data_IF_744809357248
#
_entry.id   IF_744809357248
#
_cell.length_a   1.000
_cell.length_b   1.000
_cell.length_c   1.000
_cell.angle_alpha   90.00
_cell.angle_beta   90.00
_cell.angle_gamma   90.00
#
_symmetry.space_group_name_H-M   'P 1'
#
loop_
_entity.id
_entity.type
_entity.pdbx_description
1 polymer ?
#
# COMPACT_ATOMS: atom_id res chain seq x y z
N UNK A 1 22.51 -14.57 -24.37
CA UNK A 1 23.29 -16.05 -23.51
C UNK A 1 22.31 -16.48 -22.49
N UNK A 2 22.62 -18.19 -21.82
CA UNK A 2 21.68 -18.25 -21.07
C UNK A 2 22.17 -17.31 -19.65
N UNK A 3 21.72 -17.10 -18.82
CA UNK A 3 21.91 -16.42 -17.51
C UNK A 3 21.89 -17.79 -16.87
N UNK A 4 22.94 -17.99 -15.91
CA UNK A 4 23.66 -19.10 -14.60
C UNK A 4 22.17 -19.80 -14.11
N UNK A 5 21.65 -20.78 -14.58
CA UNK A 5 20.52 -21.82 -13.72
C UNK A 5 21.17 -22.41 -12.87
N UNK A 6 21.93 -22.07 -11.81
CA UNK A 6 22.10 -22.99 -11.08
C UNK A 6 21.01 -24.14 -10.44
N UNK A 7 21.70 -25.16 -10.14
CA UNK A 7 20.57 -26.37 -9.04
C UNK A 7 20.72 -26.07 -7.88
N UNK A 8 18.92 -25.29 -7.51
CA UNK A 8 18.61 -24.98 -6.51
C UNK A 8 18.90 -25.50 -5.08
N UNK A 9 18.67 -26.82 -5.55
CA UNK A 9 18.11 -27.84 -4.41
C UNK A 9 19.49 -28.24 -3.59
N UNK A 10 20.76 -27.72 -3.92
CA UNK A 10 22.03 -28.25 -3.79
C UNK A 10 22.68 -27.69 -3.38
N UNK A 11 22.88 -26.32 -3.67
CA UNK A 11 23.76 -25.36 -4.01
C UNK A 11 24.02 -24.79 -3.06
N UNK A 12 25.19 -24.72 -2.28
CA UNK A 12 25.80 -23.93 -0.95
C UNK A 12 26.97 -22.73 -1.92
N UNK A 13 26.84 -21.69 -1.60
CA UNK A 13 27.69 -20.36 -2.31
C UNK A 13 28.71 -20.38 -0.63
N UNK A 14 29.85 -19.84 -1.45
CA UNK A 14 30.93 -19.58 -0.44
C UNK A 14 30.68 -20.40 1.08
N UNK A 15 30.41 -21.66 1.34
CA UNK A 15 30.18 -22.22 2.65
C UNK A 15 29.51 -21.40 3.47
N UNK A 16 28.86 -20.46 2.92
CA UNK A 16 27.72 -19.37 3.70
C UNK A 16 26.03 -19.33 3.66
N UNK A 17 25.87 -19.52 1.79
CA UNK A 17 24.48 -19.45 1.66
C UNK A 17 24.21 -20.45 0.38
N UNK A 18 22.97 -21.08 1.36
CA UNK A 18 22.27 -22.02 0.49
C UNK A 18 20.96 -21.73 -0.09
N UNK A 19 21.28 -21.77 -1.77
CA UNK A 19 20.38 -21.15 -2.82
C UNK A 19 19.09 -21.86 -2.61
N UNK A 20 18.08 -20.98 -2.02
CA UNK A 20 16.58 -21.17 -1.81
C UNK A 20 15.36 -21.49 -3.11
N UNK A 21 15.62 -20.46 -3.80
CA UNK A 21 14.83 -20.17 -5.01
C UNK A 21 15.03 -19.07 -5.93
N UNK A 22 14.94 -19.54 -7.26
CA UNK A 22 15.69 -17.70 -7.83
C UNK A 22 13.87 -16.75 -7.65
N UNK A 23 14.57 -15.63 -7.83
CA UNK A 23 13.66 -14.35 -7.15
C UNK A 23 13.48 -13.52 -8.60
N UNK A 24 14.54 -13.48 -9.63
CA UNK A 24 14.08 -12.68 -10.58
C UNK A 24 15.19 -13.48 -11.64
N UNK A 25 15.19 -13.56 -13.44
CA UNK A 25 16.17 -13.47 -14.19
C UNK A 25 16.39 -12.01 -15.20
N UNK A 26 17.08 -11.29 -15.10
CA UNK A 26 17.26 -10.19 -16.21
C UNK A 26 18.40 -11.17 -17.63
N UNK A 27 18.73 -9.81 -18.25
CA UNK A 27 19.38 -10.24 -19.30
C UNK A 27 20.81 -10.36 -18.94
N UNK A 28 21.53 -10.21 -18.12
CA UNK A 28 23.17 -10.43 -17.10
C UNK A 28 23.05 -10.89 -16.11
N UNK A 29 22.04 -11.05 -15.59
CA UNK A 29 22.23 -11.25 -13.90
C UNK A 29 20.90 -12.52 -13.54
N UNK A 30 20.87 -12.80 -12.82
CA UNK A 30 19.95 -13.61 -11.89
C UNK A 30 19.98 -13.66 -10.34
N UNK A 31 19.01 -13.06 -9.41
CA UNK A 31 18.55 -13.06 -8.24
C UNK A 31 17.75 -14.25 -7.70
N UNK A 32 18.52 -14.77 -6.62
CA UNK A 32 18.37 -15.95 -6.05
C UNK A 32 17.77 -15.34 -4.23
N UNK A 33 16.76 -15.93 -4.00
CA UNK A 33 16.98 -16.04 -2.48
C UNK A 33 17.92 -17.36 -1.81
N UNK A 34 18.54 -17.17 -0.78
CA UNK A 34 19.96 -17.46 0.12
C UNK A 34 19.09 -17.46 1.66
N UNK A 35 19.52 -18.75 2.33
CA UNK A 35 19.24 -18.93 3.55
C UNK A 35 21.02 -18.42 3.96
N UNK A 36 21.42 -17.29 4.66
CA UNK A 36 22.56 -17.67 5.65
C UNK A 36 22.58 -18.63 6.34
N UNK A 37 23.33 -19.55 5.84
CA UNK A 37 23.49 -21.22 7.20
C UNK A 37 23.56 -20.57 8.82
N UNK A 38 24.42 -20.00 8.93
CA UNK A 38 25.29 -19.49 10.41
C UNK A 38 23.76 -18.79 11.04
N UNK A 39 23.49 -17.85 10.65
CA UNK A 39 22.56 -16.48 10.89
C UNK A 39 21.48 -16.89 11.11
N UNK A 40 20.91 -18.22 10.16
CA UNK A 40 19.51 -18.35 10.23
C UNK A 40 18.85 -16.90 9.52
N UNK A 41 19.32 -16.62 8.51
CA UNK A 41 18.23 -15.36 7.74
C UNK A 41 18.34 -15.16 6.45
N UNK A 42 17.49 -14.90 5.65
CA UNK A 42 17.70 -14.65 4.24
C UNK A 42 18.46 -13.21 3.63
N UNK A 43 18.65 -13.89 2.84
CA UNK A 43 19.62 -12.25 1.73
C UNK A 43 19.49 -13.11 0.03
N UNK A 44 19.38 -11.67 -0.66
CA UNK A 44 19.02 -11.81 -1.77
C UNK A 44 20.65 -11.86 -2.42
N UNK A 45 21.28 -12.79 -3.26
CA UNK A 45 22.07 -13.04 -3.99
C UNK A 45 22.12 -12.79 -5.78
N UNK A 46 22.67 -11.16 -6.17
CA UNK A 46 22.47 -11.39 -7.60
C UNK A 46 24.04 -11.31 -8.43
N UNK A 47 23.61 -12.61 -8.94
CA UNK A 47 24.65 -13.64 -9.87
C UNK A 47 24.81 -13.25 -11.22
N UNK A 48 26.13 -12.20 -11.23
CA UNK A 48 26.38 -11.59 -12.54
C UNK A 48 27.65 -12.42 -13.19
N UNK A 49 27.15 -12.74 -14.81
CA UNK A 49 28.13 -13.38 -15.26
C UNK A 49 29.43 -12.41 -15.52
N UNK A 50 30.67 -13.17 -15.53
CA UNK A 50 31.97 -12.48 -16.12
C UNK A 50 32.36 -12.43 -17.62
N UNK A 51 31.69 -11.64 -18.20
CA UNK A 51 31.91 -11.10 -19.35
C UNK A 51 32.49 -9.67 -19.27
N UNK A 52 32.80 -9.26 -20.47
CA UNK A 52 33.91 -7.80 -20.81
C UNK A 52 32.79 -6.89 -20.59
N UNK A 53 31.76 -7.05 -20.81
CA UNK A 53 30.51 -5.47 -20.43
C UNK A 53 30.03 -5.75 -18.84
N UNK A 54 30.06 -7.10 -18.24
CA UNK A 54 29.33 -7.13 -17.25
C UNK A 54 30.76 -6.50 -15.88
N UNK A 55 31.69 -6.69 -15.96
CA UNK A 55 32.90 -6.10 -15.37
C UNK A 55 32.53 -5.12 -14.94
N UNK A 56 32.72 -3.87 -15.71
CA UNK A 56 32.54 -2.96 -15.24
C UNK A 56 30.82 -2.45 -14.88
N UNK A 57 30.35 -3.21 -15.48
CA UNK A 57 28.64 -2.63 -14.83
C UNK A 57 28.36 -3.41 -13.31
N UNK A 58 29.40 -4.98 -12.86
CA UNK A 58 29.31 -4.95 -11.62
C UNK A 58 30.03 -3.74 -10.13
N UNK A 59 31.12 -3.55 -10.89
CA UNK A 59 32.16 -2.78 -10.06
C UNK A 59 31.47 -1.37 -10.07
N UNK A 60 30.70 -0.81 -11.12
CA UNK A 60 30.29 0.42 -10.82
C UNK A 60 28.84 0.04 -9.97
N UNK A 61 28.16 -0.54 -9.94
CA UNK A 61 27.15 -1.23 -9.34
C UNK A 61 26.73 -1.04 -7.76
N UNK A 62 28.16 -2.25 -7.53
CA UNK A 62 28.84 -2.25 -6.14
C UNK A 62 29.48 -1.17 -5.67
N UNK A 63 30.12 -0.38 -6.51
CA UNK A 63 30.69 0.57 -5.70
C UNK A 63 29.57 1.89 -5.12
N UNK A 64 28.35 2.19 -6.16
CA UNK A 64 27.38 3.09 -6.02
C UNK A 64 26.79 2.30 -4.28
N UNK A 65 26.81 1.10 -4.41
CA UNK A 65 25.53 0.47 -3.13
C UNK A 65 26.28 0.78 -1.84
N UNK A 66 27.41 0.29 -2.08
CA UNK A 66 28.16 0.43 -0.66
C UNK A 66 28.07 0.99 0.35
N UNK A 67 28.19 2.53 -0.12
CA UNK A 67 28.04 3.53 0.74
C UNK A 67 26.52 3.96 1.04
N UNK A 68 25.15 3.29 0.45
CA UNK A 68 24.19 3.90 0.35
C UNK A 68 23.60 3.14 1.71
N UNK A 69 23.00 4.18 2.37
CA UNK A 69 22.15 3.69 4.26
C UNK A 69 20.93 4.85 3.48
N UNK A 70 19.83 4.11 3.48
CA UNK A 70 18.46 4.79 3.05
C UNK A 70 17.20 3.56 3.75
N UNK A 71 16.22 3.39 4.36
CA UNK A 71 15.68 2.63 4.48
C UNK A 71 14.59 1.86 3.12
N UNK A 72 14.96 2.81 2.52
CA UNK A 72 13.90 2.62 1.16
C UNK A 72 14.67 1.81 -0.30
N UNK A 73 16.51 1.77 0.40
CA UNK A 73 17.15 0.76 -0.50
C UNK A 73 17.69 -0.45 0.41
N UNK A 74 18.21 -1.68 -0.61
CA UNK A 74 18.33 -2.70 0.58
C UNK A 74 20.23 -2.09 0.73
N UNK A 75 20.08 -2.67 1.94
CA UNK A 75 21.72 -3.15 2.31
C UNK A 75 22.22 -3.65 1.84
N UNK A 76 23.64 -3.81 1.62
CA UNK A 76 24.77 -4.95 0.40
C UNK A 76 25.60 -5.39 1.77
N UNK A 77 25.40 -6.40 1.88
CA UNK A 77 25.66 -7.10 3.39
C UNK A 77 27.05 -7.92 3.14
N UNK A 78 27.69 -8.34 1.81
CA UNK A 78 28.96 -8.91 1.14
C UNK A 78 29.48 -9.13 -0.10
N UNK A 79 30.61 -8.71 -1.02
CA UNK A 79 30.39 -9.03 -2.63
C UNK A 79 31.51 -10.05 -2.35
N UNK A 80 31.38 -10.98 -3.01
CA UNK A 80 32.06 -12.34 -3.66
C UNK A 80 32.22 -12.58 -4.95
N UNK A 81 33.15 -13.49 -5.40
CA UNK A 81 33.55 -13.77 -6.93
C UNK A 81 33.80 -15.26 -6.87
N UNK A 82 33.53 -16.00 -7.83
CA UNK A 82 34.64 -17.15 -8.51
C UNK A 82 35.30 -17.04 -9.89
N UNK A 83 35.54 -17.94 -10.29
CA UNK A 83 36.28 -17.92 -12.25
C UNK A 83 34.98 -17.47 -12.77
N UNK A 84 33.89 -17.92 -12.39
CA UNK A 84 32.37 -17.48 -14.17
C UNK A 84 31.90 -16.52 -12.99
N UNK A 85 31.95 -15.81 -11.97
CA UNK A 85 30.80 -15.01 -11.48
C UNK A 85 31.21 -13.89 -10.74
N UNK A 86 30.15 -12.88 -10.25
CA UNK A 86 30.27 -11.53 -9.26
C UNK A 86 29.15 -11.93 -8.75
N UNK A 87 29.09 -11.89 -7.40
CA UNK A 87 28.24 -11.80 -6.51
C UNK A 87 27.84 -10.67 -5.58
N UNK A 88 26.03 -10.02 -5.56
CA UNK A 88 26.52 -9.02 -4.42
C UNK A 88 25.19 -9.73 -3.68
N UNK A 89 25.58 -9.59 -2.26
CA UNK A 89 24.85 -10.17 -1.53
C UNK A 89 24.33 -9.38 -0.46
N UNK A 90 22.99 -8.92 -1.09
CA UNK A 90 22.21 -8.40 -0.61
C UNK A 90 20.99 -8.51 0.27
N UNK A 91 20.40 -7.12 1.15
CA UNK A 91 19.12 -7.47 1.76
C UNK A 91 18.24 -8.00 0.78
N UNK A 92 17.48 -9.31 1.60
CA UNK A 92 16.27 -10.04 0.69
C UNK A 92 15.28 -9.02 1.43
N UNK A 93 14.57 -8.46 0.42
CA UNK A 93 13.56 -7.62 0.82
C UNK A 93 12.06 -8.44 0.12
N UNK A 94 11.46 -8.47 1.64
CA UNK A 94 10.06 -8.79 1.78
C UNK A 94 9.04 -8.57 1.49
N UNK A 95 8.46 -8.58 0.48
CA UNK A 95 7.63 -7.71 -0.44
C UNK A 95 7.07 -8.32 -1.76
N UNK A 96 6.33 -7.53 -2.55
CA UNK A 96 5.97 -7.91 -4.32
C UNK A 96 6.68 -6.61 -4.56
N UNK A 97 6.78 -7.09 -5.89
CA UNK A 97 6.92 -5.92 -7.15
C UNK A 97 6.04 -5.03 -7.04
N UNK A 98 5.76 -3.59 -7.15
CA UNK A 98 4.78 -3.05 -7.64
C UNK A 98 4.29 -3.12 -8.86
N UNK A 99 4.93 -3.65 -9.78
CA UNK A 99 3.67 -4.32 -10.93
C UNK A 99 2.98 -5.41 -10.24
N UNK A 100 3.53 -5.99 -10.00
CA UNK A 100 2.57 -7.32 -9.29
C UNK A 100 1.82 -6.70 -8.33
N UNK A 101 1.80 -5.91 -7.61
CA UNK A 101 1.00 -5.09 -6.47
C UNK A 101 -0.16 -4.82 -7.38
N UNK A 102 0.20 -3.93 -7.86
CA UNK A 102 -1.09 -3.09 -9.39
C UNK A 102 -1.85 -4.37 -9.98
N UNK A 103 -1.27 -5.14 -10.23
CA UNK A 103 -2.14 -6.15 -10.78
C UNK A 103 -2.97 -6.68 -10.49
N UNK A 104 -3.18 -6.70 -9.17
CA UNK A 104 -4.35 -7.48 -8.37
C UNK A 104 -4.97 -6.77 -7.26
N UNK A 105 -4.67 -5.70 -7.25
CA UNK A 105 -4.72 -4.42 -6.15
C UNK A 105 -5.23 -2.87 -6.64
N UNK A 106 -6.37 -2.55 -6.59
CA UNK A 106 -6.83 -0.94 -6.95
C UNK A 106 -6.32 -0.25 -6.07
N UNK A 107 -5.92 0.70 -5.92
CA UNK A 107 -4.90 1.86 -5.42
C UNK A 107 -6.15 2.72 -5.42
N UNK A 108 -5.61 3.44 -3.96
CA UNK A 108 -6.46 5.00 -3.98
C UNK A 108 -5.61 5.65 -4.44
N UNK A 109 -6.14 7.48 -4.59
CA UNK A 109 -5.53 8.54 -5.16
C UNK A 109 -4.13 8.82 -3.89
N UNK A 110 -4.34 8.68 -2.51
CA UNK A 110 -4.28 8.86 -1.14
C UNK A 110 -2.93 7.71 -1.68
N UNK A 111 -2.73 6.33 -1.38
CA UNK A 111 -1.66 5.71 -1.85
C UNK A 111 -0.63 6.28 -2.89
N UNK A 112 -1.21 6.13 -3.84
CA UNK A 112 -0.58 6.68 -4.82
C UNK A 112 0.27 8.04 -5.21
N UNK A 113 -0.34 8.93 -4.25
CA UNK A 113 0.66 10.46 -3.81
C UNK A 113 1.57 10.20 -2.63
N UNK A 114 1.36 8.93 -1.82
CA UNK A 114 2.39 8.26 -0.56
C UNK A 114 3.46 7.31 -0.99
N UNK A 115 3.17 6.71 -1.85
CA UNK A 115 4.40 6.29 -3.07
C UNK A 115 4.86 7.16 -4.24
N UNK A 116 4.59 8.26 -4.43
CA UNK A 116 5.10 9.11 -5.44
C UNK A 116 6.25 9.82 -3.73
N UNK A 117 5.49 10.17 -2.92
CA UNK A 117 6.55 10.89 -1.85
C UNK A 117 7.72 9.99 -1.66
N UNK A 118 7.72 8.63 -0.77
CA UNK A 118 8.14 7.70 -0.84
C UNK A 118 9.64 8.12 -1.54
N UNK A 119 9.20 7.89 -3.26
CA UNK A 119 10.28 7.30 -4.32
C UNK A 119 11.06 8.94 -4.42
N UNK A 120 10.18 10.42 -4.19
CA UNK A 120 10.77 11.45 -4.18
C UNK A 120 12.02 11.28 -2.69
N UNK A 121 11.64 10.80 -1.82
CA UNK A 121 12.17 10.90 -0.75
C UNK A 121 14.14 9.92 -1.13
N UNK A 122 13.39 8.77 -1.58
CA UNK A 122 14.55 7.97 -1.92
C UNK A 122 15.57 8.80 -2.96
N UNK A 123 14.82 9.36 -4.24
CA UNK A 123 15.76 10.17 -5.21
C UNK A 123 16.07 11.27 -4.62
N UNK A 124 16.02 11.78 -3.71
CA UNK A 124 16.17 13.08 -2.93
C UNK A 124 17.67 13.00 -2.56
N UNK A 125 17.66 11.23 -1.52
CA UNK A 125 18.78 11.08 -1.02
C UNK A 125 19.80 10.86 -1.76
N UNK A 126 19.46 10.12 -3.10
CA UNK A 126 20.94 10.05 -4.10
C UNK A 126 21.04 11.27 -4.18
N UNK A 127 20.23 11.89 -5.13
CA UNK A 127 20.96 13.45 -5.82
C UNK A 127 21.42 14.12 -4.90
N UNK A 128 21.78 13.74 -3.50
CA UNK A 128 22.21 15.03 -2.56
C UNK A 128 23.72 14.63 -2.00
N UNK A 129 23.88 12.95 -2.29
CA UNK A 129 25.42 12.50 -1.88
C UNK A 129 26.22 12.79 -2.55
N UNK A 130 27.52 13.17 -1.84
CA UNK A 130 28.80 13.82 -1.58
C UNK A 130 29.81 12.56 -1.92
N UNK A 131 31.15 12.40 -2.63
CA UNK A 131 31.41 13.83 -3.03
C UNK A 131 30.52 13.94 -4.57
N UNK A 132 30.05 12.63 -5.41
CA UNK A 132 28.94 13.06 -6.65
C UNK A 132 27.43 12.24 -6.36
N UNK A 133 26.21 13.50 -7.04
CA UNK A 133 25.08 12.67 -6.92
C UNK A 133 24.99 11.52 -7.68
N UNK A 134 23.92 10.62 -7.14
CA UNK A 134 23.83 9.50 -8.11
C UNK A 134 22.50 9.65 -8.47
N UNK A 135 22.38 9.20 -10.22
CA UNK A 135 21.22 9.10 -10.36
C UNK A 135 20.58 8.23 -10.92
N UNK A 136 19.82 7.67 -10.91
CA UNK A 136 19.01 6.20 -10.63
C UNK A 136 18.81 5.51 -11.93
N UNK A 137 18.28 6.32 -13.36
CA UNK A 137 17.47 6.06 -14.71
C UNK A 137 16.76 5.08 -14.86
N UNK A 138 16.43 4.48 -14.13
CA UNK A 138 15.78 2.60 -14.55
C UNK A 138 14.02 2.83 -13.76
N UNK A 139 13.38 4.03 -13.27
CA UNK A 139 12.53 3.76 -12.62
C UNK A 139 11.15 2.95 -13.77
N UNK A 140 10.96 1.41 -12.98
CA UNK A 140 9.65 1.14 -13.57
C UNK A 140 9.29 0.10 -12.15
N UNK A 141 7.81 -0.27 -12.84
CA UNK A 141 7.31 -0.99 -11.31
C UNK A 141 7.95 -1.95 -11.34
N UNK A 142 8.89 -3.01 -12.17
CA UNK A 142 9.40 -4.45 -11.79
C UNK A 142 10.56 -3.86 -10.23
N UNK A 143 11.00 -2.87 -10.43
CA UNK A 143 12.31 -2.53 -9.68
C UNK A 143 11.87 -1.69 -8.07
N UNK A 144 11.07 -1.92 -7.99
CA UNK A 144 10.11 -1.42 -6.63
C UNK A 144 9.24 -2.50 -5.99
N UNK A 145 9.77 -3.07 -4.53
CA UNK A 145 9.38 -3.79 -3.82
C UNK A 145 8.38 -3.34 -2.69
N UNK A 146 6.67 -3.29 -2.93
CA UNK A 146 6.07 -3.09 -1.44
C UNK A 146 6.01 -3.86 -0.44
N UNK A 147 6.59 -3.15 0.64
CA UNK A 147 6.90 -3.67 2.01
C UNK A 147 5.68 -3.01 2.55
N UNK A 148 4.38 -3.81 2.68
CA UNK A 148 3.62 -2.90 3.78
C UNK A 148 3.63 -1.94 3.60
N UNK A 149 3.55 -0.55 4.10
CA UNK A 149 3.78 1.11 3.28
C UNK A 149 4.56 1.88 3.20
N UNK A 150 5.89 0.88 3.16
CA UNK A 150 7.03 1.38 2.64
C UNK A 150 7.48 0.54 0.92
N UNK A 151 8.19 1.51 0.55
CA UNK A 151 8.85 1.10 -0.80
C UNK A 151 10.32 1.04 -0.57
N UNK A 152 10.88 -0.10 -0.85
CA UNK A 152 12.43 0.05 -1.55
C UNK A 152 12.45 -0.27 -3.11
N UNK A 153 13.28 0.82 -3.57
CA UNK A 153 13.61 1.08 -4.64
C UNK A 153 15.03 -0.10 -4.71
N UNK A 154 15.31 -1.50 -5.88
CA UNK A 154 16.30 -2.53 -5.81
C UNK A 154 17.23 -1.93 -7.46
N UNK A 155 17.68 -2.59 -7.89
CA UNK A 155 18.62 -2.95 -8.87
C UNK A 155 18.90 -1.29 -9.55
N UNK A 156 20.44 -1.10 -9.15
CA UNK A 156 21.27 -0.25 -9.66
C UNK A 156 22.05 -0.33 -10.70
N UNK A 157 21.53 -1.14 -10.95
CA UNK A 157 22.47 -1.74 -12.84
C UNK A 157 22.77 -0.45 -14.23
N UNK A 158 22.46 0.31 -13.54
CA UNK A 158 22.74 1.38 -14.36
C UNK A 158 22.20 2.59 -14.10
N UNK A 159 22.40 2.69 -12.63
CA UNK A 159 22.76 4.04 -12.24
C UNK A 159 23.87 4.48 -12.13
N UNK A 160 23.84 5.91 -12.09
CA UNK A 160 25.58 6.16 -12.48
C UNK A 160 25.43 7.79 -11.35
N UNK A 161 27.14 7.96 -11.18
CA UNK A 161 27.49 9.45 -10.57
C UNK A 161 27.25 10.08 -11.48
N UNK A 162 26.75 11.42 -11.04
CA UNK A 162 26.92 12.85 -11.78
C UNK A 162 27.92 13.55 -11.58
N UNK A 163 28.86 13.64 -12.59
CA UNK A 163 29.92 14.43 -12.55
C UNK A 163 29.90 15.66 -12.95
N UNK A 164 29.16 16.22 -13.75
CA UNK A 164 28.42 17.20 -14.49
C UNK A 164 29.31 17.37 -15.71
N UNK A 165 30.11 16.35 -16.55
CA UNK A 165 30.86 16.11 -17.18
C UNK A 165 30.75 15.32 -17.91
N UNK A 166 30.07 15.41 -19.23
CA UNK A 166 28.86 15.17 -20.33
C UNK A 166 29.60 13.88 -20.85
N UNK A 167 30.63 12.71 -20.25
CA UNK A 167 31.32 11.85 -20.98
C UNK A 167 30.38 10.23 -20.81
N UNK A 168 30.04 10.20 -22.43
CA UNK A 168 29.19 8.24 -22.66
C UNK A 168 28.33 8.36 -22.11
N UNK A 169 27.57 8.23 -22.91
CA UNK A 169 26.02 8.58 -23.08
C UNK A 169 25.56 6.84 -23.58
N UNK A 170 25.56 5.19 -23.04
CA UNK A 170 24.64 4.97 -23.17
C UNK A 170 23.70 5.53 -23.66
N UNK A 171 22.37 4.65 -24.25
CA UNK A 171 21.28 4.44 -24.44
C UNK A 171 21.01 3.90 -23.06
N UNK A 172 20.43 4.10 -21.70
CA UNK A 172 20.12 3.74 -21.18
C UNK A 172 18.38 3.67 -20.33
N UNK A 173 18.04 2.98 -19.77
CA UNK A 173 16.53 3.02 -19.48
C UNK A 173 15.25 2.40 -20.02
N UNK A 174 14.06 1.92 -19.72
CA UNK A 174 13.33 0.86 -20.39
C UNK A 174 12.27 2.06 -21.00
N UNK A 175 12.31 1.90 -22.31
CA UNK A 175 11.70 2.82 -23.05
C UNK A 175 10.12 3.95 -22.67
N UNK A 176 9.27 3.04 -21.71
CA UNK A 176 8.07 3.63 -21.55
C UNK A 176 8.00 4.95 -20.39
N UNK A 177 9.46 4.37 -19.44
CA UNK A 177 9.55 5.42 -18.58
C UNK A 177 10.88 6.53 -18.55
N UNK A 178 11.75 6.04 -19.59
CA UNK A 178 13.23 6.68 -19.40
C UNK A 178 12.81 8.19 -20.42
N UNK A 179 13.45 9.40 -19.97
CA UNK A 179 13.06 10.59 -20.11
C UNK A 179 13.85 10.62 -21.61
N UNK A 180 13.35 11.56 -22.83
CA UNK A 180 13.81 11.74 -24.26
C UNK A 180 15.29 12.45 -24.20
N UNK A 181 15.83 12.80 -23.22
CA UNK A 181 17.44 12.55 -23.37
C UNK A 181 18.11 12.05 -23.48
N UNK A 182 17.59 10.70 -22.66
CA UNK A 182 18.25 9.48 -21.92
C UNK A 182 18.06 8.16 -23.31
N UNK A 183 16.62 7.97 -23.90
CA UNK A 183 16.72 8.19 -25.07
C UNK A 183 17.50 8.53 -26.51
N UNK A 184 17.56 9.52 -26.36
CA UNK A 184 18.20 10.37 -27.42
C UNK A 184 19.70 9.81 -27.60
N UNK A 185 20.41 9.54 -26.19
CA UNK A 185 21.69 9.16 -25.78
C UNK A 185 22.83 10.69 -25.75
N UNK A 186 21.51 11.71 -25.28
CA UNK A 186 22.14 13.05 -24.88
C UNK A 186 22.74 13.14 -23.42
N UNK A 187 23.33 14.14 -22.66
CA UNK A 187 23.69 14.20 -21.28
C UNK A 187 22.16 14.25 -20.38
N UNK A 188 22.42 13.80 -19.17
CA UNK A 188 21.16 13.26 -18.76
C UNK A 188 21.67 14.06 -16.81
N UNK A 189 20.76 14.60 -16.37
CA UNK A 189 20.95 14.93 -15.13
C UNK A 189 19.56 14.62 -14.37
N UNK A 190 19.84 14.73 -12.76
CA UNK A 190 18.47 14.69 -12.24
C UNK A 190 17.08 14.67 -12.50
N UNK A 191 17.19 15.44 -13.20
CA UNK A 191 15.70 15.75 -13.99
C UNK A 191 15.53 14.61 -15.32
N UNK A 192 16.23 13.70 -15.37
CA UNK A 192 15.65 12.75 -15.93
C UNK A 192 14.83 11.60 -15.02
N UNK A 193 15.61 11.60 -13.66
CA UNK A 193 14.80 10.58 -12.42
C UNK A 193 13.39 11.38 -12.36
N UNK A 194 13.11 12.72 -12.48
CA UNK A 194 12.17 13.44 -12.37
C UNK A 194 11.03 13.33 -13.19
N UNK A 195 11.34 12.74 -14.45
CA UNK A 195 10.85 12.75 -15.53
C UNK A 195 10.23 11.11 -15.22
N UNK A 196 11.62 10.13 -15.20
CA UNK A 196 10.77 8.67 -15.29
C UNK A 196 9.84 8.78 -14.03
N UNK A 197 10.10 9.06 -12.50
CA UNK A 197 8.67 9.21 -11.37
C UNK A 197 7.48 9.54 -12.22
N UNK A 198 7.82 10.64 -12.79
CA UNK A 198 6.28 11.35 -13.25
C UNK A 198 5.84 9.89 -14.28
N UNK A 199 6.46 9.71 -15.09
CA UNK A 199 5.88 8.78 -15.74
C UNK A 199 5.62 7.50 -14.99
N UNK A 200 6.10 7.15 -14.22
CA UNK A 200 5.46 6.06 -13.26
C UNK A 200 4.37 6.09 -12.20
N UNK A 201 3.99 7.42 -11.79
CA UNK A 201 3.07 7.86 -11.11
C UNK A 201 1.79 7.86 -12.65
N UNK A 202 1.99 8.34 -13.13
CA UNK A 202 1.25 8.27 -14.63
C UNK A 202 0.66 6.57 -15.32
N UNK A 203 1.63 6.00 -14.87
CA UNK A 203 1.38 4.52 -15.05
C UNK A 203 0.22 4.03 -14.04
N UNK A 204 0.52 4.54 -12.45
CA UNK A 204 0.03 4.28 -11.65
C UNK A 204 -1.46 4.61 -11.43
N UNK A 205 -1.91 5.62 -12.05
CA UNK A 205 -3.13 6.80 -12.23
C UNK A 205 -3.95 5.35 -12.70
N UNK A 206 -3.35 4.95 -13.89
CA UNK A 206 -4.41 3.88 -14.50
C UNK A 206 -5.08 3.10 -13.42
N UNK A 207 -4.31 2.51 -12.28
CA UNK A 207 -4.75 1.60 -11.72
C UNK A 207 -5.63 2.46 -10.04
N UNK A 208 -5.97 3.39 -10.19
CA UNK A 208 -6.91 3.62 -9.35
C UNK A 208 -8.31 3.13 -9.54
N UNK A 209 -9.07 3.17 -7.83
CA UNK A 209 -10.42 3.21 -8.39
C UNK A 209 -11.37 4.44 -8.85
N UNK A 210 -10.78 5.64 -8.93
CA UNK A 210 -11.24 6.77 -9.23
C UNK A 210 -10.59 7.81 -10.11
N UNK A 211 -10.93 8.23 -11.37
CA UNK A 211 -9.32 8.98 -11.79
C UNK A 211 -9.47 10.09 -10.66
N UNK A 212 -7.87 10.39 -10.78
CA UNK A 212 -6.95 11.49 -10.40
C UNK A 212 -7.94 12.65 -10.36
N UNK A 213 -6.96 14.16 -10.01
CA UNK A 213 -7.81 15.45 -10.15
C UNK A 213 -7.24 15.58 -10.90
N UNK A 214 -7.46 16.99 -11.47
CA UNK A 214 -7.02 17.87 -12.83
C UNK A 214 -5.52 18.23 -12.06
N UNK A 215 -5.36 18.84 -11.01
CA UNK A 215 -4.46 19.57 -10.65
C UNK A 215 -3.29 18.08 -10.77
N UNK A 216 -3.41 17.17 -10.11
CA UNK A 216 -2.57 15.46 -10.08
C UNK A 216 -2.11 15.79 -11.53
N UNK A 217 -3.09 15.37 -12.50
CA UNK A 217 -2.52 15.23 -14.10
C UNK A 217 -1.80 16.85 -14.73
N UNK A 218 -1.61 18.14 -13.76
CA UNK A 218 -1.07 19.22 -14.18
C UNK A 218 0.76 18.85 -13.31
N UNK A 219 0.57 18.52 -12.45
CA UNK A 219 1.69 17.59 -11.41
C UNK A 219 2.73 16.88 -12.50
N UNK A 220 2.06 16.39 -13.21
CA UNK A 220 2.69 14.82 -13.95
C UNK A 220 2.98 15.33 -14.90
N UNK A 221 2.07 16.40 -15.64
CA UNK A 221 2.59 16.87 -17.15
C UNK A 221 3.87 17.59 -16.81
N UNK A 222 4.00 18.76 -15.48
CA UNK A 222 5.04 19.56 -15.72
C UNK A 222 6.41 18.61 -15.33
N UNK A 223 6.17 17.49 -14.62
CA UNK A 223 7.10 16.86 -14.11
C UNK A 223 7.90 15.92 -15.25
N UNK A 224 6.52 15.29 -16.33
CA UNK A 224 7.06 14.48 -18.02
C UNK A 224 6.94 15.62 -19.38
N UNK A 225 7.11 16.93 -19.02
CA UNK A 225 8.01 18.20 -19.68
C UNK A 225 8.81 17.13 -20.30
N UNK A 226 8.88 17.19 -21.98
CA UNK A 226 9.64 16.80 -22.81
C UNK A 226 11.62 17.43 -22.89
N UNK A 227 11.07 19.06 -22.44
CA UNK A 227 11.98 19.66 -22.32
C UNK A 227 13.21 19.35 -20.63
N UNK A 228 13.86 19.67 -20.90
CA UNK A 228 14.04 19.18 -18.91
C UNK A 228 13.89 20.83 -18.29
N UNK A 229 14.33 21.84 -18.90
CA UNK A 229 13.94 22.83 -18.47
C UNK A 229 12.45 23.29 -17.57
N UNK A 230 11.12 22.68 -18.53
CA UNK A 230 10.13 23.09 -18.32
C UNK A 230 9.73 21.85 -17.16
N UNK A 231 10.53 20.97 -16.73
CA UNK A 231 10.38 20.05 -15.39
C UNK A 231 10.23 20.62 -14.23
N UNK A 232 10.33 20.50 -12.69
CA UNK A 232 10.65 20.60 -11.18
C UNK A 232 12.33 20.56 -11.63
N UNK A 233 12.82 21.63 -11.42
CA UNK A 233 14.12 22.10 -10.92
C UNK A 233 14.80 21.10 -9.73
N UNK A 234 14.21 20.33 -8.90
CA UNK A 234 14.26 19.52 -7.98
C UNK A 234 13.90 18.54 -7.77
N UNK A 235 13.82 17.64 -7.40
CA UNK A 235 12.38 16.47 -6.77
C UNK A 235 12.43 16.84 -5.70
N UNK A 236 12.76 16.93 -4.75
CA UNK A 236 12.05 18.23 -3.53
C UNK A 236 10.84 19.04 -3.76
N UNK A 237 11.13 19.81 -5.02
CA UNK A 237 10.01 20.50 -5.34
C UNK A 237 8.71 19.55 -6.30
N UNK A 238 9.09 18.88 -6.67
CA UNK A 238 8.04 17.82 -7.46
C UNK A 238 7.66 16.97 -6.04
N UNK A 239 8.09 16.35 -4.51
CA UNK A 239 7.68 16.12 -3.71
C UNK A 239 6.30 17.12 -2.95
N UNK A 240 7.11 18.33 -2.72
CA UNK A 240 6.24 19.44 -2.31
C UNK A 240 4.88 19.28 -2.37
N UNK A 241 4.74 19.44 -4.69
CA UNK A 241 4.16 19.38 -5.51
C UNK A 241 2.78 18.59 -5.06
N UNK A 242 3.19 17.15 -4.59
CA UNK A 242 2.61 15.82 -4.48
C UNK A 242 2.34 15.64 -2.90
N UNK A 243 2.94 15.90 -1.79
CA UNK A 243 2.34 16.62 -0.73
C UNK A 243 1.33 17.74 -0.55
N UNK A 244 1.32 18.98 -1.44
CA UNK A 244 0.41 19.73 -1.22
C UNK A 244 -0.77 19.07 -2.43
N UNK A 245 -1.00 17.98 -3.03
CA UNK A 245 -1.89 17.66 -3.84
C UNK A 245 -2.25 16.63 -2.54
N UNK A 246 -1.89 16.09 -1.72
CA UNK A 246 -1.74 14.89 -0.31
C UNK A 246 -3.01 15.76 0.33
N UNK A 247 -2.41 16.79 0.68
CA UNK A 247 -3.54 17.47 1.38
C UNK A 247 -4.88 18.61 1.04
N UNK A 248 -4.48 18.59 -0.45
CA UNK A 248 -6.12 19.25 -0.95
C UNK A 248 -6.84 17.99 -1.73
N UNK A 249 -6.55 17.02 -2.01
CA UNK A 249 -7.09 15.68 -2.68
C UNK A 249 -7.12 14.96 -1.73
N UNK A 250 -6.94 14.37 -0.35
CA UNK A 250 -7.07 13.49 0.39
C UNK A 250 -7.79 14.55 1.73
N UNK A 251 -9.20 13.93 1.72
CA UNK A 251 -9.82 14.85 3.14
C UNK A 251 -9.08 14.72 4.27
N UNK A 252 -8.94 15.75 4.94
CA UNK A 252 -8.08 15.19 6.22
C UNK A 252 -8.55 14.71 7.08
N UNK A 253 -7.68 13.31 6.90
CA UNK A 253 -8.01 12.17 7.84
C UNK A 253 -7.59 12.48 8.83
N UNK A 254 -7.27 13.64 9.21
CA UNK A 254 -6.60 14.23 10.81
C UNK A 254 -7.75 14.13 12.14
N UNK A 255 -8.82 14.41 10.70
CA UNK A 255 -10.44 14.13 11.83
C UNK A 255 -11.42 12.81 11.80
N UNK A 256 -10.29 11.74 11.07
CA UNK A 256 -10.67 10.26 11.36
C UNK A 256 -9.94 9.62 12.07
N UNK A 257 -10.87 8.81 13.50
CA UNK A 257 -10.39 8.13 14.01
C UNK A 257 -9.43 6.72 13.04
N UNK A 258 -8.19 6.37 13.14
CA UNK A 258 -7.46 5.78 12.97
C UNK A 258 -8.00 4.41 12.43
N UNK A 259 -8.93 4.44 14.37
CA UNK A 259 -8.83 2.77 14.82
C UNK A 259 -10.42 3.33 14.67
N UNK A 260 -11.33 1.76 14.27
CA UNK A 260 -12.16 1.85 14.92
C UNK A 260 -12.68 0.57 15.06
N UNK A 261 -13.42 0.49 16.36
CA UNK A 261 -13.57 -0.60 16.75
C UNK A 261 -15.08 -1.24 17.34
N UNK A 262 -15.73 -2.13 16.54
CA UNK A 262 -16.69 -2.32 16.49
C UNK A 262 -17.46 -3.48 17.37
N UNK A 263 -18.90 -3.59 18.44
CA UNK A 263 -18.76 -4.36 19.36
C UNK A 263 -20.47 -4.08 19.27
N UNK A 264 -20.52 -5.95 20.15
CA UNK A 264 -22.37 -5.78 19.68
C UNK A 264 -22.47 -5.87 21.33
N UNK A 265 -23.98 -5.44 21.56
CA UNK A 265 -24.29 -5.46 23.09
C UNK A 265 -24.93 -7.50 23.47
N UNK A 266 -25.32 -8.06 22.19
CA UNK A 266 -24.90 -9.53 22.86
C UNK A 266 -24.65 -10.34 21.41
N UNK A 267 -24.66 -11.74 21.13
CA UNK A 267 -24.10 -12.91 19.98
C UNK A 267 -25.44 -12.23 18.96
N UNK A 268 -24.76 -12.75 17.46
CA UNK A 268 -25.49 -12.44 16.45
C UNK A 268 -25.98 -10.88 15.98
N UNK A 269 -25.80 -10.08 16.79
CA UNK A 269 -26.17 -8.95 16.20
C UNK A 269 -26.14 -7.75 14.77
N UNK A 270 -24.98 -8.42 14.53
CA UNK A 270 -24.21 -8.23 13.07
C UNK A 270 -23.38 -7.26 13.55
N UNK A 271 -22.46 -7.82 14.15
CA UNK A 271 -21.13 -6.65 13.85
C UNK A 271 -20.17 -6.53 13.44
N UNK A 272 -19.77 -8.34 12.94
CA UNK A 272 -19.52 -8.60 11.67
C UNK A 272 -20.05 -7.55 10.46
N UNK A 273 -20.77 -7.82 10.10
CA UNK A 273 -22.10 -7.50 9.26
C UNK A 273 -21.95 -5.71 8.94
N UNK A 274 -21.93 -5.46 9.70
CA UNK A 274 -21.72 -3.41 9.95
C UNK A 274 -20.30 -3.57 9.80
N UNK A 275 -19.16 -4.08 9.95
CA UNK A 275 -17.70 -4.24 9.86
C UNK A 275 -17.51 -4.40 8.61
N UNK A 276 -17.59 -5.03 7.80
CA UNK A 276 -17.85 -5.82 6.41
C UNK A 276 -18.04 -4.45 5.34
N UNK A 277 -19.12 -4.21 5.76
CA UNK A 277 -20.24 -2.97 5.01
C UNK A 277 -19.35 -1.97 4.84
N UNK A 278 -18.73 -1.93 6.30
CA UNK A 278 -17.89 0.32 7.00
C UNK A 278 -16.89 0.34 5.80
N UNK A 279 -16.00 -1.18 5.94
CA UNK A 279 -14.54 -1.29 4.98
C UNK A 279 -14.29 -1.27 3.88
N UNK A 280 -16.02 -1.92 2.92
CA UNK A 280 -16.64 -1.98 1.72
C UNK A 280 -16.91 -0.52 1.13
N UNK A 281 -17.80 0.08 2.00
CA UNK A 281 -17.84 1.69 1.66
C UNK A 281 -16.97 2.32 1.50
N UNK A 282 -16.02 2.43 2.65
CA UNK A 282 -14.81 3.27 3.04
C UNK A 282 -14.10 3.36 1.99
N UNK A 283 -13.44 2.16 1.53
CA UNK A 283 -12.61 1.57 0.50
C UNK A 283 -13.12 1.78 -1.04
N UNK A 284 -14.65 2.05 -1.68
CA UNK A 284 -15.38 2.32 -2.54
C UNK A 284 -15.56 4.02 -2.58
N UNK A 285 -15.78 4.74 -1.64
CA UNK A 285 -15.01 6.18 -1.73
C UNK A 285 -13.79 7.02 -1.78
N UNK A 286 -12.77 5.59 -1.72
CA UNK A 286 -11.71 6.27 -2.43
C UNK A 286 -10.47 5.89 -0.88
N UNK A 287 -10.81 5.76 0.34
CA UNK A 287 -10.19 5.22 1.84
C UNK A 287 -9.54 3.97 1.26
N UNK A 288 -8.51 3.55 2.24
CA UNK A 288 -7.45 3.02 2.37
C UNK A 288 -7.73 2.16 3.48
N UNK A 289 -9.37 1.33 4.00
CA UNK A 289 -9.99 0.49 5.00
C UNK A 289 -9.19 -0.69 5.24
N UNK A 290 -9.38 -1.17 5.99
CA UNK A 290 -8.88 -2.72 6.42
C UNK A 290 -9.46 -3.58 7.45
N UNK A 291 -10.31 -4.34 7.52
CA UNK A 291 -10.71 -5.00 8.36
C UNK A 291 -10.20 -5.99 9.10
N UNK A 292 -9.98 -6.07 10.52
CA UNK A 292 -9.26 -7.26 11.41
C UNK A 292 -10.55 -7.91 12.34
N UNK A 293 -10.46 -8.98 11.80
CA UNK A 293 -10.98 -9.99 13.19
C UNK A 293 -10.45 -10.16 14.26
N UNK A 294 -11.01 -9.56 15.11
CA UNK A 294 -10.50 -9.58 17.14
C UNK A 294 -11.32 -10.73 17.75
N UNK A 295 -12.40 -11.54 17.37
CA UNK A 295 -12.47 -12.93 18.28
C UNK A 295 -12.55 -14.04 17.53
N UNK A 296 -13.10 -14.89 18.15
CA UNK A 296 -12.17 -16.38 17.60
C UNK A 296 -13.48 -16.74 17.18
N UNK A 297 -14.49 -16.84 16.31
CA UNK A 297 -15.88 -16.98 15.62
C UNK A 297 -15.28 -17.56 14.33
N UNK A 298 -13.57 -17.01 13.79
CA UNK A 298 -13.70 -17.73 12.34
C UNK A 298 -14.34 -17.05 11.11
N UNK A 299 -14.89 -16.38 11.37
CA UNK A 299 -16.39 -15.63 10.37
C UNK A 299 -15.62 -15.30 9.12
N UNK A 300 -14.69 -14.90 8.84
CA UNK A 300 -13.86 -14.88 7.49
C UNK A 300 -12.99 -15.67 6.92
N UNK A 301 -12.55 -16.83 7.79
CA UNK A 301 -12.71 -18.12 7.24
C UNK A 301 -13.98 -19.09 6.34
N UNK A 302 -14.99 -18.71 7.35
CA UNK A 302 -16.39 -19.43 7.32
C UNK A 302 -16.69 -18.94 5.92
N UNK A 303 -16.44 -17.15 5.93
CA UNK A 303 -16.90 -16.69 4.31
C UNK A 303 -15.83 -17.31 2.74
N UNK A 304 -14.90 -17.62 3.39
CA UNK A 304 -13.48 -17.88 2.31
C UNK A 304 -14.29 -19.65 1.82
N UNK A 305 -14.67 -20.23 2.78
CA UNK A 305 -15.45 -21.76 2.55
C UNK A 305 -16.49 -21.55 1.83
N UNK A 306 -17.10 -21.09 2.18
CA UNK A 306 -18.80 -20.66 1.25
C UNK A 306 -18.75 -19.83 -0.12
N UNK A 307 -18.26 -19.06 -0.42
CA UNK A 307 -17.78 -17.96 -1.36
C UNK A 307 -16.17 -17.86 -1.91
N UNK A 308 -16.58 -18.91 -2.89
CA UNK A 308 -15.11 -18.97 -4.23
C UNK A 308 -14.78 -17.72 -4.90
N UNK A 309 -15.75 -16.47 -4.91
CA UNK A 309 -15.02 -15.47 -5.29
C UNK A 309 -14.39 -14.33 -4.24
N UNK A 310 -14.48 -14.92 -2.93
CA UNK A 310 -13.85 -13.95 -2.17
C UNK A 310 -11.96 -14.90 -2.32
N UNK A 311 -10.58 -14.10 -2.49
CA UNK A 311 -9.32 -14.13 -2.49
C UNK A 311 -9.12 -13.93 -1.22
N UNK A 312 -7.72 -15.53 -0.96
CA UNK A 312 -7.36 -14.89 0.24
C UNK A 312 -5.47 -14.95 -0.58
N UNK A 313 -4.61 -13.97 -0.43
CA UNK A 313 -3.21 -13.98 -0.34
C UNK A 313 -2.77 -13.47 0.66
N UNK A 314 -1.51 -13.96 0.88
CA UNK A 314 -0.49 -13.79 2.03
C UNK A 314 -1.71 -12.99 3.35
N UNK A 315 -2.46 -13.61 3.78
CA UNK A 315 -3.28 -14.29 4.90
C UNK A 315 -4.35 -12.68 4.86
N UNK A 316 -4.75 -12.07 3.82
CA UNK A 316 -5.51 -11.14 3.84
C UNK A 316 -6.46 -11.67 2.60
N UNK A 317 -7.77 -11.77 3.04
CA UNK A 317 -8.97 -12.25 1.94
C UNK A 317 -9.41 -10.42 1.51
N UNK A 318 -10.08 -10.38 0.12
CA UNK A 318 -10.14 -9.33 -0.67
C UNK A 318 -11.22 -9.78 -1.73
N UNK A 319 -12.51 -8.86 -1.84
CA UNK A 319 -13.97 -9.53 -2.30
C UNK A 319 -14.61 -7.81 -2.43
N UNK A 320 -14.36 -7.08 -4.16
CA UNK A 320 -14.66 -6.16 -4.73
C UNK A 320 -13.93 -4.90 -3.84
N UNK A 321 -14.51 -4.48 -3.18
CA UNK A 321 -14.29 -3.47 -2.14
C UNK A 321 -13.80 -3.58 -0.86
N UNK A 322 -13.99 -4.79 -0.68
CA UNK A 322 -13.85 -5.95 0.71
C UNK A 322 -12.27 -5.86 1.00
N UNK A 323 -11.38 -5.22 2.27
CA UNK A 323 -10.27 -6.11 2.45
C UNK A 323 -10.33 -6.44 4.32
N UNK A 324 -9.91 -7.20 4.44
CA UNK A 324 -9.85 -8.11 5.74
C UNK A 324 -8.85 -8.98 6.11
N UNK A 325 -8.08 -9.21 7.19
CA UNK A 325 -7.39 -10.14 8.13
C UNK A 325 -8.55 -11.09 8.95
N UNK A 326 -8.56 -12.26 8.96
CA UNK A 326 -8.65 -12.93 9.62
C UNK A 326 -8.05 -13.35 10.63
N UNK A 327 -8.48 -13.68 11.59
CA UNK A 327 -7.71 -14.26 13.30
C UNK A 327 -7.29 -15.55 13.14
N UNK A 328 -5.96 -15.59 12.61
CA UNK A 328 -4.84 -16.45 12.91
C UNK A 328 -3.91 -16.39 14.31
N UNK A 329 -4.77 -15.97 15.34
CA UNK A 329 -4.21 -15.92 16.22
C UNK A 329 -3.05 -15.42 16.54
N UNK A 330 -2.28 -15.55 17.90
CA UNK A 330 -1.02 -14.50 18.52
C UNK A 330 0.25 -14.97 18.08
N UNK A 331 0.21 -16.11 17.13
CA UNK A 331 1.60 -16.94 16.76
C UNK A 331 1.92 -16.81 15.46
N UNK A 332 0.83 -16.00 14.98
CA UNK A 332 1.46 -15.91 13.41
C UNK A 332 1.66 -13.88 13.16
N UNK A 333 2.52 -13.70 12.79
CA UNK A 333 2.92 -12.31 12.47
C UNK A 333 2.99 -12.14 10.68
N UNK A 334 1.61 -11.56 10.27
CA UNK A 334 1.70 -11.13 9.31
C UNK A 334 2.24 -9.84 8.57
N UNK A 335 2.45 -9.73 7.03
CA UNK A 335 3.00 -8.13 6.95
C UNK A 335 1.53 -7.58 6.37
N UNK A 336 1.07 -6.45 7.67
CA UNK A 336 0.36 -5.87 7.37
C UNK A 336 -0.36 -4.96 6.33
N UNK A 337 -0.77 -4.97 5.59
CA UNK A 337 -0.89 -4.19 4.52
C UNK A 337 -1.12 -2.56 4.90
N UNK A 338 -0.91 -1.57 3.93
CA UNK A 338 -1.35 -0.07 4.52
C UNK A 338 -2.93 -0.37 4.35
N UNK A 339 -2.69 0.66 5.58
CA UNK A 339 -5.05 1.38 5.87
C UNK A 339 -4.71 2.66 6.28
N UNK A 340 -5.31 3.53 5.71
CA UNK A 340 -5.25 4.43 6.52
C UNK A 340 -6.48 4.67 7.50
N UNK A 341 -7.85 3.72 7.74
CA UNK A 341 -8.62 3.48 8.85
C UNK A 341 -8.26 1.58 9.14
N UNK A 342 -8.25 1.47 10.14
CA UNK A 342 -8.17 0.15 10.46
C UNK A 342 -9.85 0.12 11.41
N UNK A 343 -10.23 -0.95 10.97
CA UNK A 343 -11.85 -1.34 11.51
C UNK A 343 -11.91 -2.84 11.82
N UNK A 344 -11.91 -2.58 13.64
CA UNK A 344 -11.61 -3.85 14.52
C UNK A 344 -13.49 -4.42 14.66
N UNK A 345 -13.46 -5.84 14.07
CA UNK A 345 -14.41 -6.41 14.67
C UNK A 345 -14.18 -7.02 15.95
N UNK A 346 -15.03 -6.72 16.97
CA UNK A 346 -14.51 -7.32 18.19
C UNK A 346 -15.55 -7.84 18.58
N UNK A 347 -16.35 -8.80 17.99
CA UNK A 347 -17.34 -9.53 18.45
C UNK A 347 -18.39 -8.98 19.26
N UNK A 348 -18.60 -9.54 20.63
CA UNK A 348 -19.86 -8.98 21.51
C UNK A 348 -18.95 -8.68 22.64
N UNK A 349 -19.34 -7.63 23.40
CA UNK A 349 -18.83 -6.94 24.58
C UNK A 349 -18.64 -7.60 25.63
N UNK A 350 -17.70 -8.35 26.10
CA UNK A 350 -17.54 -8.62 27.81
C UNK A 350 -16.66 -7.38 28.50
N UNK A 351 -17.67 -7.60 30.49
CA UNK A 351 -17.24 -6.81 31.13
C UNK A 351 -15.60 -6.67 31.17
N UNK A 352 -14.86 -7.52 31.10
CA UNK A 352 -13.86 -7.81 31.18
C UNK A 352 -12.28 -7.67 30.55
N UNK A 353 -13.09 -6.86 29.29
CA UNK A 353 -12.24 -6.52 27.77
C UNK A 353 -11.31 -5.00 28.52
N UNK A 354 -10.46 -4.88 27.72
CA UNK A 354 -9.27 -3.66 28.79
C UNK A 354 -10.12 -2.49 28.64
N UNK A 355 -9.66 -1.59 28.90
CA UNK A 355 -10.01 0.16 29.25
C UNK A 355 -9.72 0.66 27.90
N UNK A 356 -11.03 0.92 27.47
CA UNK A 356 -11.09 1.75 25.91
C UNK A 356 -10.12 2.64 25.27
N UNK A 357 -9.42 2.35 24.71
CA UNK A 357 -8.40 3.13 23.57
C UNK A 357 -9.05 4.95 23.41
N UNK A 358 -8.29 5.39 23.78
CA UNK A 358 -9.21 7.15 23.59
C UNK A 358 -8.93 7.50 22.61
N UNK A 359 -7.83 6.56 21.69
CA UNK A 359 -7.70 7.32 20.28
C UNK A 359 -8.62 6.15 19.06
N UNK A 360 -9.50 5.83 19.73
CA UNK A 360 -10.43 4.21 19.07
C UNK A 360 -11.50 5.45 19.42
N UNK A 361 -12.84 5.57 17.81
CA UNK A 361 -13.85 5.29 17.97
C UNK A 361 -14.39 4.02 18.08
N UNK A 362 -15.28 3.88 19.32
CA UNK A 362 -16.43 2.53 19.40
C UNK A 362 -17.87 2.72 18.46
N UNK A 363 -18.06 1.97 17.76
CA UNK A 363 -19.34 1.75 17.46
C UNK A 363 -20.02 0.58 18.08
N UNK A 364 -20.91 0.74 19.39
CA UNK A 364 -21.56 -0.10 20.21
C UNK A 364 -23.11 -0.54 19.30
N UNK A 365 -22.85 -2.03 18.79
CA UNK A 365 -24.18 -2.39 18.06
C UNK A 365 -25.10 -2.68 19.62
N UNK A 366 -26.99 -2.39 19.42
CA UNK A 366 -27.43 -2.64 19.91
C UNK A 366 -28.53 -3.54 19.44
N UNK A 367 -29.53 -4.31 19.93
CA UNK A 367 -30.61 -4.84 19.61
C UNK A 367 -31.60 -3.94 18.99
N UNK A 368 -32.24 -3.17 19.55
CA UNK A 368 -33.46 -2.09 19.55
C UNK A 368 -34.87 -2.97 19.86
N UNK A 369 -34.37 -4.24 20.20
CA UNK A 369 -35.66 -5.21 20.63
C UNK A 369 -36.34 -4.95 22.45
N UNK A 370 -37.59 -5.01 22.69
CA UNK A 370 -38.39 -4.20 23.84
C UNK A 370 -37.48 -5.79 24.82
N UNK A 371 -37.16 -6.83 24.53
CA UNK A 371 -36.80 -7.95 25.79
C UNK A 371 -35.27 -7.22 26.23
N UNK A 372 -34.44 -7.12 24.71
CA UNK A 372 -33.26 -7.04 24.78
C UNK A 372 -32.32 -5.45 25.78
N UNK A 373 -33.37 -4.70 25.84
CA UNK A 373 -33.05 -3.30 26.26
C UNK A 373 -32.34 -3.32 27.23
N UNK A 374 -32.88 -4.29 28.24
CA UNK A 374 -31.88 -3.99 29.77
C UNK A 374 -30.41 -4.15 29.56
N UNK A 375 -30.15 -5.59 28.37
CA UNK A 375 -28.83 -5.66 27.91
C UNK A 375 -28.13 -4.66 27.24
N UNK A 376 -28.97 -4.42 26.35
CA UNK A 376 -28.23 -2.85 25.63
C UNK A 376 -28.09 -1.49 26.11
N UNK A 377 -28.65 -1.08 27.64
CA UNK A 377 -28.69 -0.10 28.70
C UNK A 377 -26.97 -0.09 28.90
N UNK A 378 -27.08 -1.48 29.56
CA UNK A 378 -25.97 -1.89 30.51
C UNK A 378 -24.61 -2.29 29.70
N UNK A 379 -24.40 -2.37 28.30
CA UNK A 379 -23.42 -2.66 27.23
C UNK A 379 -23.36 -1.35 27.12
N UNK A 380 -24.23 -0.28 26.80
CA UNK A 380 -24.09 0.97 26.51
C UNK A 380 -23.95 2.02 28.04
N UNK A 381 -23.56 1.73 28.59
CA UNK A 381 -23.32 2.11 30.32
C UNK A 381 -21.82 2.45 30.12
N UNK A 382 -21.22 1.16 30.11
CA UNK A 382 -19.98 1.42 30.14
C UNK A 382 -19.20 2.16 28.92
N UNK A 383 -19.78 2.43 28.19
CA UNK A 383 -19.02 2.98 26.93
C UNK A 383 -19.52 4.59 27.31
N UNK A 384 -20.59 5.16 27.94
CA UNK A 384 -20.95 6.82 28.27
C UNK A 384 -19.99 7.80 28.70
N UNK A 385 -18.74 7.19 29.06
CA UNK A 385 -17.57 8.15 29.75
C UNK A 385 -16.90 8.38 28.28
N UNK A 386 -16.48 7.50 27.49
CA UNK A 386 -15.58 7.76 26.39
C UNK A 386 -15.88 8.74 25.05
N UNK A 387 -15.38 9.27 25.64
CA UNK A 387 -15.25 10.98 24.42
C UNK A 387 -15.54 10.12 23.01
N UNK A 388 -15.19 9.13 22.33
CA UNK A 388 -15.58 9.15 20.80
C UNK A 388 -16.13 7.43 21.10
N UNK A 389 -17.47 7.36 21.22
CA UNK A 389 -18.38 6.64 21.09
C UNK A 389 -19.96 6.41 19.89
N UNK A 390 -20.49 5.96 19.37
CA UNK A 390 -21.20 5.89 18.92
C UNK A 390 -22.15 4.81 19.17
N UNK A 391 -23.36 4.88 19.27
CA UNK A 391 -24.60 4.08 19.16
C UNK A 391 -25.51 3.79 18.11
N UNK A 392 -25.59 2.33 17.61
CA UNK A 392 -26.14 1.99 16.54
C UNK A 392 -26.97 0.75 16.60
N UNK A 393 -28.13 1.12 16.51
CA UNK A 393 -28.90 -0.40 16.36
C UNK A 393 -29.02 -1.06 14.73
N UNK A 394 -28.85 -2.36 14.85
CA UNK A 394 -29.32 -3.51 14.41
C UNK A 394 -30.98 -3.98 14.31
N UNK A 395 -31.12 -4.53 13.02
CA UNK A 395 -32.65 -5.23 13.02
C UNK A 395 -33.54 -3.90 13.99
N UNK A 396 -33.41 -3.23 14.01
CA UNK A 396 -34.39 -2.14 14.71
C UNK A 396 -34.49 -1.26 13.54
N UNK A 397 -36.44 -0.69 14.25
CA UNK A 397 -36.42 0.79 13.33
C UNK A 397 -36.40 2.11 14.34
N UNK A 398 -36.77 3.58 13.68
CA UNK A 398 -36.53 4.79 13.96
C UNK A 398 -37.23 4.87 15.55
N UNK A 399 -38.13 4.08 15.78
CA UNK A 399 -39.03 4.06 16.99
C UNK A 399 -38.26 3.32 17.81
N UNK A 400 -37.90 2.42 17.96
CA UNK A 400 -36.92 1.76 18.88
C UNK A 400 -35.87 2.57 18.82
N UNK A 401 -34.65 3.33 18.31
CA UNK A 401 -33.87 3.40 18.81
C UNK A 401 -33.81 4.89 19.22
N UNK A 402 -34.85 5.71 18.78
CA UNK A 402 -34.90 7.02 19.65
C UNK A 402 -35.59 6.37 21.28
N UNK A 403 -36.66 5.28 21.58
CA UNK A 403 -36.61 4.71 22.86
C UNK A 403 -35.20 4.38 23.37
N UNK A 404 -34.27 3.90 23.10
CA UNK A 404 -32.83 4.05 23.68
C UNK A 404 -32.11 5.03 23.71
N UNK A 405 -32.22 5.86 23.21
CA UNK A 405 -31.52 7.37 22.88
C UNK A 405 -31.97 8.50 24.24
N UNK A 406 -33.37 8.08 24.28
CA UNK A 406 -34.12 8.78 25.21
C UNK A 406 -33.37 8.19 26.49
N UNK A 407 -33.24 7.11 26.71
CA UNK A 407 -32.86 6.79 28.20
C UNK A 407 -31.25 6.87 28.06
N UNK A 408 -30.59 6.71 27.08
CA UNK A 408 -29.12 6.60 27.04
C UNK A 408 -28.68 8.02 26.78
N UNK A 409 -29.22 9.00 26.52
CA UNK A 409 -29.26 10.87 26.76
C UNK A 409 -28.40 10.95 25.47
N UNK A 410 -28.03 9.99 24.62
CA UNK A 410 -26.95 10.13 23.50
C UNK A 410 -27.68 9.88 22.03
N UNK A 411 -27.46 10.32 21.20
CA UNK A 411 -27.86 9.93 19.58
C UNK A 411 -27.48 8.59 19.31
N UNK A 412 -28.96 7.62 18.65
CA UNK A 412 -28.71 6.33 18.17
C UNK A 412 -29.21 6.43 17.03
N UNK A 413 -28.26 5.48 16.52
CA UNK A 413 -28.41 5.05 15.06
C UNK A 413 -29.22 4.05 14.03
N UNK A 414 -29.68 4.13 13.13
CA UNK A 414 -30.03 2.62 12.77
C UNK A 414 -29.22 2.16 11.69
N UNK A 415 -28.86 1.01 11.42
CA UNK A 415 -28.31 0.86 10.43
C UNK A 415 -29.25 0.24 9.44
N UNK A 416 -29.35 0.27 8.15
CA UNK A 416 -30.67 -0.18 7.17
C UNK A 416 -30.29 -1.55 7.34
N UNK A 417 -31.31 -2.12 6.94
CA UNK A 417 -31.23 -3.48 6.39
C UNK A 417 -31.05 -3.83 5.07
N UNK A 418 -29.76 -4.22 4.54
CA UNK A 418 -29.35 -5.38 3.34
C UNK A 418 -28.84 -6.56 4.15
N UNK A 419 -29.17 -7.42 3.18
CA UNK A 419 -28.57 -8.63 3.12
C UNK A 419 -27.00 -9.24 2.83
N UNK A 420 -26.95 -8.51 1.65
CA UNK A 420 -25.36 -8.15 1.00
C UNK A 420 -24.39 -7.35 2.30
N UNK A 421 -23.30 -7.69 2.54
CA UNK A 421 -23.08 -7.11 3.43
C UNK A 421 -21.48 -6.08 2.56
N UNK A 422 -21.62 -6.70 1.41
CA UNK A 422 -20.25 -6.08 0.17
C UNK A 422 -20.82 -4.93 -0.48
N UNK A 423 -22.13 -4.87 -0.44
CA UNK A 423 -23.04 -3.42 -1.55
C UNK A 423 -22.66 -2.33 -0.49
N UNK A 424 -22.54 -1.33 -1.55
CA UNK A 424 -22.64 0.38 -0.79
C UNK A 424 -23.74 0.68 -1.73
N UNK A 425 -24.98 0.50 -0.81
CA UNK A 425 -25.96 1.60 -1.27
C UNK A 425 -25.66 2.96 -0.52
N UNK A 426 -26.57 3.87 -1.00
CA UNK A 426 -26.81 5.16 -0.51
C UNK A 426 -26.84 5.34 0.76
N UNK A 427 -28.12 4.52 1.01
CA UNK A 427 -28.37 4.42 3.05
C UNK A 427 -27.39 4.69 3.99
N UNK A 428 -26.41 3.06 3.55
CA UNK A 428 -25.13 3.21 4.03
C UNK A 428 -24.27 3.79 4.42
N UNK A 429 -23.67 4.39 3.16
CA UNK A 429 -23.01 5.33 2.81
C UNK A 429 -23.34 6.54 3.39
N UNK A 430 -24.55 7.54 3.58
CA UNK A 430 -25.00 8.00 4.24
C UNK A 430 -25.04 8.03 5.84
N UNK A 431 -25.32 6.83 6.43
CA UNK A 431 -25.29 6.44 7.42
C UNK A 431 -23.92 6.72 8.51
N UNK A 432 -23.18 5.84 7.83
CA UNK A 432 -21.40 5.90 8.15
C UNK A 432 -20.45 7.17 8.01
N UNK A 433 -21.03 8.23 6.76
CA UNK A 433 -20.32 9.37 6.43
C UNK A 433 -20.93 10.48 7.42
N UNK A 434 -22.60 10.47 7.96
CA UNK A 434 -22.77 10.87 9.29
C UNK A 434 -22.01 10.98 10.21
N UNK A 435 -21.77 9.05 11.03
CA UNK A 435 -21.35 8.67 12.10
C UNK A 435 -19.74 9.35 12.05
N UNK A 436 -19.15 9.38 10.80
CA UNK A 436 -17.54 9.63 10.90
C UNK A 436 -17.26 11.18 10.49
N UNK A 437 -18.63 11.73 10.43
CA UNK A 437 -18.27 13.50 10.05
C UNK A 437 -17.61 13.57 8.65
N UNK A 438 -18.03 12.93 7.69
CA UNK A 438 -17.26 13.10 6.48
C UNK A 438 -17.95 13.81 5.60
N UNK A 439 -17.33 14.61 4.92
CA UNK A 439 -18.34 15.69 3.99
C UNK A 439 -18.15 14.67 2.60
N UNK A 440 -19.97 14.65 1.98
CA UNK A 440 -19.35 14.31 0.66
C UNK A 440 -19.05 15.12 -0.36
N UNK A 441 -18.24 14.02 -1.33
CA UNK A 441 -17.39 14.95 -2.10
C UNK A 441 -18.35 15.01 -3.41
N UNK A 442 -18.90 15.88 -3.79
CA UNK A 442 -19.62 16.23 -4.78
C UNK A 442 -19.47 15.69 -5.90
N UNK A 443 -19.14 14.22 -6.47
CA UNK A 443 -19.08 13.63 -7.97
C UNK A 443 -19.62 14.50 -9.14
N UNK A 444 -19.05 15.42 -9.68
CA UNK A 444 -19.30 15.49 -11.20
C UNK A 444 -19.39 14.28 -11.83
N UNK A 445 -20.08 13.07 -11.50
CA UNK A 445 -19.93 11.89 -12.27
C UNK A 445 -20.64 11.29 -13.61
N UNK A 446 -21.74 12.38 -13.56
CA UNK A 446 -22.77 11.76 -14.49
C UNK A 446 -22.48 12.42 -16.09
N UNK A 447 -21.53 12.97 -16.07
CA UNK A 447 -21.45 13.27 -17.53
C UNK A 447 -20.32 12.79 -18.63
N UNK A 448 -19.24 12.02 -17.86
CA UNK A 448 -18.44 11.17 -18.95
C UNK A 448 -18.63 10.00 -19.46
N UNK A 449 -19.90 9.52 -18.84
CA UNK A 449 -20.21 8.19 -19.15
C UNK A 449 -21.27 7.86 -20.27
N UNK A 450 -21.64 8.64 -20.38
CA UNK A 450 -22.50 9.12 -21.78
C UNK A 450 -21.55 9.15 -22.47
N UNK A 451 -20.76 9.97 -22.71
CA UNK A 451 -19.35 10.08 -24.01
C UNK A 451 -19.04 8.97 -24.51
N UNK A 452 -18.53 8.23 -23.92
CA UNK A 452 -18.13 7.16 -24.21
C UNK A 452 -18.96 5.50 -25.17
N UNK A 453 -20.09 5.87 -24.44
CA UNK A 453 -20.95 4.49 -25.07
C UNK A 453 -22.05 5.15 -26.51
N UNK A 454 -21.53 6.31 -26.63
CA UNK A 454 -22.22 6.86 -27.75
C UNK A 454 -20.98 7.21 -29.22
N UNK A 455 -19.83 6.68 -29.07
CA UNK A 455 -19.04 6.32 -30.23
C UNK A 455 -18.91 4.97 -30.46
N UNK A 456 -19.40 4.17 -30.09
CA UNK A 456 -19.04 2.56 -30.59
C UNK A 456 -20.12 2.20 -30.75
#
# INVERSE_FOLDING_TARGET
MKGAIFRITETILFGKYRLVSALGTGSSSTVYLAEHIKLNVYRAIKCIAKDTASVSSFSSEAELLKDLHHPGIPIIYDMEEDEQFFYIIEEFVAGESLDTFVSHQIISHELLLKFGIQLCDILNYLHHLMPYPILYQDLKPEHIIVCGDQLKLIDFGIASFFTGSGKNYQIYGTKDFAAPEAVAGLPVSPSADIFGLGKLLSYLSTFTSQPCSDHFYAIIQKATASNAADRYETILLFQEALEKELQTACPDVSHLMKKISILGSKPGIGVTHIAISLVSILNHNGYTALYEEAHSTDSLHAMLRENPFIKEQDGICSFQFFRGIPDYGPAVILNRPYASVTVKDCGVFLKDTAIPDPDTLYLLVLSGSLWDMEVDIKAAGSFLSHPHVVFLCNFANHAAARKIAAKLGKTVYCFPFDPDVFSCTQEKEDLFFQILSIERRKLKFLHFIKRRFKNM
#
